data_IF_150606792481
#
_entry.id   IF_150606792481
#
_cell.length_a   1.000
_cell.length_b   1.000
_cell.length_c   1.000
_cell.angle_alpha   90.00
_cell.angle_beta   90.00
_cell.angle_gamma   90.00
#
_symmetry.space_group_name_H-M   'P 1'
#
loop_
_entity.id
_entity.type
_entity.pdbx_description
1 polymer ?
#
# COMPACT_ATOMS: atom_id res chain seq x y z
N UNK A 1 21.93 5.79 -8.48
CA UNK A 1 20.79 5.32 -8.91
C UNK A 1 19.71 5.41 -7.58
N UNK A 2 18.66 6.09 -8.14
CA UNK A 2 17.82 6.52 -6.99
C UNK A 2 16.30 5.91 -7.92
N UNK A 3 15.23 4.88 -7.29
CA UNK A 3 14.02 4.74 -7.65
C UNK A 3 12.96 5.27 -6.31
N UNK A 4 11.91 5.65 -6.50
CA UNK A 4 10.74 5.76 -5.58
C UNK A 4 9.48 5.24 -6.42
N UNK A 5 8.37 4.31 -5.93
CA UNK A 5 7.68 3.91 -6.50
C UNK A 5 6.94 5.18 -6.43
N UNK A 6 5.60 5.31 -7.37
CA UNK A 6 4.82 6.43 -7.59
C UNK A 6 3.86 5.37 -6.71
N UNK A 7 3.43 6.82 -5.84
CA UNK A 7 1.83 7.02 -4.52
C UNK A 7 1.22 7.90 -4.45
N UNK A 8 -0.09 8.01 -4.19
CA UNK A 8 -0.44 9.26 -3.74
C UNK A 8 -0.07 9.60 -1.97
N UNK A 9 0.88 10.46 -2.09
CA UNK A 9 0.81 11.36 -0.84
C UNK A 9 -0.26 11.65 0.64
N UNK A 10 -1.40 11.56 -0.28
CA UNK A 10 -2.49 12.44 0.55
C UNK A 10 -3.32 11.38 2.06
N UNK A 11 -3.17 10.36 1.42
CA UNK A 11 -3.41 9.15 2.41
C UNK A 11 -1.78 8.33 3.10
N UNK A 12 -1.55 8.99 3.68
CA UNK A 12 0.05 8.36 4.28
C UNK A 12 -0.54 8.12 5.48
N UNK A 13 -1.00 9.58 6.62
CA UNK A 13 -0.99 9.48 7.69
C UNK A 13 -2.58 8.97 8.53
N UNK A 14 -2.21 7.63 9.81
CA UNK A 14 -2.21 6.61 10.05
C UNK A 14 -4.14 7.29 10.65
N UNK A 15 -4.89 6.42 10.63
CA UNK A 15 -6.42 6.77 11.29
C UNK A 15 -6.67 7.06 12.75
N UNK A 16 -5.61 6.45 13.22
CA UNK A 16 -5.73 6.21 14.75
C UNK A 16 -4.27 5.56 14.97
N UNK A 17 -3.51 6.41 16.42
CA UNK A 17 -2.48 6.02 17.34
C UNK A 17 -2.01 4.87 16.94
N UNK A 18 -3.12 4.11 16.78
CA UNK A 18 -2.48 2.08 16.50
C UNK A 18 -2.66 1.75 15.76
N UNK A 19 -2.57 2.22 14.10
CA UNK A 19 -3.20 1.75 12.91
C UNK A 19 -1.51 1.99 12.28
N UNK A 20 -0.94 2.21 12.62
CA UNK A 20 0.71 2.32 11.53
C UNK A 20 0.76 0.79 10.87
N UNK A 21 0.64 -0.62 11.19
CA UNK A 21 0.21 -1.69 10.76
C UNK A 21 -1.05 -1.40 9.27
N UNK A 22 -1.75 -1.11 9.41
CA UNK A 22 -2.78 -0.94 8.32
C UNK A 22 -2.68 0.17 7.47
N UNK A 23 -2.23 1.36 7.90
CA UNK A 23 -1.86 2.09 7.17
C UNK A 23 -0.46 2.42 5.78
N UNK A 24 0.40 0.98 6.99
CA UNK A 24 1.92 0.52 6.06
C UNK A 24 1.04 -0.19 4.92
N UNK A 25 0.41 -1.41 5.31
CA UNK A 25 -0.30 -2.32 4.27
C UNK A 25 -1.05 -1.14 3.24
N UNK A 26 -1.93 -0.38 3.69
CA UNK A 26 -2.78 0.66 2.50
C UNK A 26 -1.95 1.31 2.01
N UNK A 27 -0.79 1.61 2.15
CA UNK A 27 0.56 2.57 0.80
C UNK A 27 0.69 1.85 0.32
N UNK A 28 1.33 0.18 0.28
CA UNK A 28 1.80 -0.17 -0.40
C UNK A 28 0.70 -1.07 -1.29
N UNK A 29 -0.45 -1.60 -0.91
CA UNK A 29 -1.76 -1.77 -2.02
C UNK A 29 -2.09 -1.16 -2.72
N UNK A 30 -2.07 0.24 -2.03
CA UNK A 30 -2.64 1.36 -2.95
C UNK A 30 -1.88 1.48 -3.89
N UNK A 31 0.01 1.81 -3.60
CA UNK A 31 0.74 2.09 -5.15
C UNK A 31 0.93 0.90 -6.12
N UNK A 32 0.40 -0.31 -5.64
CA UNK A 32 0.48 -1.42 -6.42
C UNK A 32 -0.66 -1.66 -7.07
N UNK A 33 -1.61 -0.97 -6.52
CA UNK A 33 -3.22 -1.51 -7.30
C UNK A 33 -3.72 -0.14 -7.87
N UNK A 34 -3.08 1.30 -6.99
CA UNK A 34 -4.31 2.02 -7.66
C UNK A 34 -5.48 1.99 -6.65
N UNK A 35 -5.92 1.11 -5.66
CA UNK A 35 -7.21 0.73 -5.11
C UNK A 35 -6.84 1.06 -3.69
N UNK A 36 -7.57 2.13 -3.14
CA UNK A 36 -7.58 2.81 -1.44
C UNK A 36 -8.48 1.46 -0.96
N UNK A 37 -8.07 0.72 -0.28
CA UNK A 37 -8.44 -0.03 0.87
C UNK A 37 -8.78 0.92 2.48
N UNK A 38 -9.51 0.51 3.04
CA UNK A 38 -9.68 1.67 4.23
C UNK A 38 -8.90 0.74 5.55
N UNK A 39 -8.51 1.78 6.22
CA UNK A 39 -7.09 1.06 7.49
C UNK A 39 -8.18 0.28 8.42
N UNK A 40 -9.44 0.45 8.20
CA UNK A 40 -10.66 -0.11 8.93
C UNK A 40 -10.77 -1.75 8.59
N UNK A 41 -10.92 -1.89 6.90
CA UNK A 41 -11.01 -2.82 6.73
C UNK A 41 -9.10 -4.14 6.95
N UNK A 42 -8.88 -3.08 6.45
CA UNK A 42 -6.79 -4.05 7.04
C UNK A 42 -6.82 -4.03 8.12
N UNK A 43 -7.52 -3.21 9.10
CA UNK A 43 -7.07 -3.67 10.44
C UNK A 43 -7.83 -4.51 11.43
N UNK A 44 -9.10 -4.99 10.74
CA UNK A 44 -9.95 -6.26 10.51
C UNK A 44 -9.36 -7.90 10.23
N UNK A 45 -8.50 -7.29 9.05
CA UNK A 45 -8.11 -8.32 7.88
C UNK A 45 -6.41 -8.56 9.15
N UNK A 46 -5.28 -7.63 9.75
CA UNK A 46 -4.50 -7.85 10.06
C UNK A 46 -4.67 -8.22 11.66
N UNK A 47 -5.86 -8.11 12.66
CA UNK A 47 -6.06 -8.46 13.93
C UNK A 47 -5.86 -7.11 15.08
N UNK A 48 -5.51 -5.96 13.48
CA UNK A 48 -5.20 -4.88 14.68
C UNK A 48 -5.99 -4.20 16.00
N UNK A 49 -5.27 -4.18 17.33
CA UNK A 49 -6.49 -3.81 18.31
C UNK A 49 -5.72 -2.30 18.83
N UNK A 50 -6.33 -1.99 19.75
CA UNK A 50 -5.74 -0.57 20.57
C UNK A 50 -4.13 -0.77 20.78
N UNK A 51 -3.90 -2.08 21.27
CA UNK A 51 -2.10 -2.09 21.75
C UNK A 51 -1.44 -2.37 19.73
N UNK A 52 -2.25 -2.14 18.83
CA UNK A 52 -1.14 -1.84 17.28
C UNK A 52 -1.66 -3.62 16.88
N UNK A 53 -0.79 -3.73 16.02
CA UNK A 53 -0.71 -5.27 15.44
C UNK A 53 1.01 -6.31 15.85
N UNK A 54 0.07 -7.15 16.30
CA UNK A 54 1.74 -7.85 16.77
C UNK A 54 2.95 -8.09 16.19
N UNK A 55 2.95 -8.46 15.05
CA UNK A 55 4.03 -9.12 14.20
C UNK A 55 4.01 -9.24 12.92
N UNK A 56 5.44 -9.20 12.44
CA UNK A 56 5.83 -8.44 10.99
C UNK A 56 4.76 -9.76 10.10
N UNK A 57 4.97 -10.53 10.15
CA UNK A 57 4.09 -12.05 9.31
C UNK A 57 2.68 -11.81 9.14
N UNK A 58 2.11 -10.73 9.77
CA UNK A 58 0.07 -10.41 9.90
C UNK A 58 0.49 -9.37 8.34
N UNK A 59 1.36 -8.55 8.40
CA UNK A 59 1.50 -7.62 7.03
C UNK A 59 1.88 -8.51 6.10
N UNK A 60 2.91 -9.49 6.17
CA UNK A 60 2.89 -10.86 4.95
C UNK A 60 1.77 -11.54 4.44
N UNK A 61 0.81 -11.85 5.56
CA UNK A 61 -0.30 -12.41 5.33
C UNK A 61 -1.39 -11.28 4.54
N UNK A 62 -1.39 -10.84 5.14
CA UNK A 62 -2.79 -9.66 4.37
C UNK A 62 -1.80 -9.08 3.16
N UNK A 63 -0.88 -8.42 3.36
CA UNK A 63 -0.09 -7.97 1.60
C UNK A 63 -0.15 -9.29 0.46
N UNK A 64 0.02 -10.41 0.80
CA UNK A 64 -0.82 -11.34 0.33
C UNK A 64 -2.21 -12.01 -0.61
N UNK A 65 -2.88 -11.33 0.55
CA UNK A 65 -4.32 -11.35 0.13
C UNK A 65 -4.17 -10.58 -0.80
N UNK A 66 -4.11 -9.16 -0.72
CA UNK A 66 -4.21 -7.81 -1.50
C UNK A 66 -3.47 -8.46 -3.26
N UNK A 67 -2.06 -8.86 -2.63
CA UNK A 67 -1.39 -8.72 -4.18
C UNK A 67 -0.83 -10.47 -4.04
N UNK A 68 -1.17 -10.94 -4.16
CA UNK A 68 -1.10 -12.85 -4.46
C UNK A 68 0.67 -12.75 -5.39
N UNK A 69 0.15 -12.34 -6.59
CA UNK A 69 1.40 -12.10 -7.32
C UNK A 69 2.91 -11.95 -7.08
N UNK A 70 3.09 -10.98 -5.54
CA UNK A 70 3.89 -10.29 -5.27
C UNK A 70 4.87 -11.39 -4.38
N UNK A 71 3.84 -12.04 -3.83
CA UNK A 71 5.11 -13.54 -2.75
C UNK A 71 5.34 -12.87 -1.59
N UNK A 72 5.05 -11.79 -0.76
CA UNK A 72 5.85 -11.34 0.13
C UNK A 72 5.95 -12.44 1.23
N UNK A 73 7.36 -11.81 2.01
CA UNK A 73 8.29 -13.23 2.35
C UNK A 73 8.49 -12.26 3.83
N UNK A 74 8.05 -12.89 5.09
CA UNK A 74 8.80 -12.38 6.15
C UNK A 74 10.01 -13.08 6.03
N UNK A 75 11.22 -11.97 6.89
CA UNK A 75 11.97 -11.67 7.63
C UNK A 75 12.80 -11.07 8.58
N UNK A 76 12.68 -12.04 9.40
CA UNK A 76 13.26 -11.26 11.20
C UNK A 76 14.15 -11.05 11.00
N UNK A 77 15.10 -9.92 11.90
CA UNK A 77 15.99 -9.29 12.25
C UNK A 77 16.48 -9.42 13.54
N UNK A 78 17.34 -10.72 14.17
CA UNK A 78 16.89 -10.54 15.72
C UNK A 78 18.17 -10.08 16.78
N UNK A 79 19.19 -9.79 15.79
CA UNK A 79 20.90 -9.23 16.43
C UNK A 79 20.37 -7.52 16.21
N UNK A 80 20.87 -6.84 17.96
CA UNK A 80 20.50 -5.68 18.07
C UNK A 80 22.09 -5.41 18.45
N UNK A 81 23.25 -4.81 17.65
CA UNK A 81 22.75 -4.48 16.48
C UNK A 81 23.00 -5.52 15.45
N UNK A 82 22.07 -5.07 14.20
CA UNK A 82 22.12 -6.21 12.95
C UNK A 82 23.44 -6.65 12.39
N UNK A 83 23.81 -7.61 12.44
CA UNK A 83 24.70 -7.78 11.50
C UNK A 83 25.49 -7.31 10.51
N UNK A 84 26.04 -7.37 9.79
CA UNK A 84 26.37 -7.20 8.31
C UNK A 84 25.71 -7.50 7.23
N UNK A 85 25.45 -8.83 7.18
CA UNK A 85 24.78 -9.52 6.94
C UNK A 85 23.35 -9.66 6.24
N UNK A 86 22.60 -9.27 7.89
CA UNK A 86 21.24 -8.95 7.89
C UNK A 86 21.22 -7.46 6.97
N UNK A 87 21.82 -6.58 7.23
CA UNK A 87 22.23 -4.80 6.36
C UNK A 87 22.30 -5.56 4.74
N UNK A 88 22.99 -6.18 4.32
CA UNK A 88 22.91 -6.41 3.11
C UNK A 88 22.03 -7.28 2.72
N UNK A 89 21.21 -8.30 3.34
CA UNK A 89 20.32 -8.89 2.84
C UNK A 89 19.00 -7.61 2.68
N UNK A 90 18.62 -7.26 3.98
CA UNK A 90 17.58 -6.24 3.75
C UNK A 90 17.87 -5.05 2.62
N UNK A 91 19.28 -4.68 2.36
CA UNK A 91 19.49 -3.68 1.03
C UNK A 91 18.70 -4.06 -0.30
N UNK A 92 19.43 -5.89 -0.40
CA UNK A 92 18.67 -6.87 -1.62
C UNK A 92 17.29 -6.72 -1.08
N UNK A 93 16.73 -6.71 -0.75
CA UNK A 93 15.31 -7.28 -0.31
C UNK A 93 14.43 -5.76 -1.02
N UNK A 94 14.84 -4.98 0.09
CA UNK A 94 14.47 -3.69 -0.58
C UNK A 94 14.40 -3.16 -2.28
N UNK A 95 16.03 -3.48 -2.69
CA UNK A 95 16.00 -3.07 -4.08
C UNK A 95 15.21 -4.41 -4.89
N UNK A 96 15.06 -5.16 -4.82
CA UNK A 96 14.36 -6.47 -5.42
C UNK A 96 12.79 -6.36 -5.61
N UNK A 97 12.30 -5.90 -4.13
CA UNK A 97 10.85 -5.83 -3.92
C UNK A 97 10.46 -4.26 -4.55
N UNK A 98 11.20 -3.27 -4.56
CA UNK A 98 10.87 -1.74 -5.25
C UNK A 98 11.62 -1.81 -6.87
N UNK A 99 12.36 -2.88 -7.14
CA UNK A 99 12.23 -2.83 -8.75
C UNK A 99 11.02 -3.87 -9.46
N UNK A 100 10.40 -4.98 -8.60
CA UNK A 100 9.19 -5.66 -9.18
C UNK A 100 8.36 -4.48 -8.46
N UNK A 101 8.08 -3.21 -8.46
CA UNK A 101 7.28 -2.59 -7.86
C UNK A 101 5.98 -2.38 -6.36
N UNK A 102 6.58 -3.20 -5.68
CA UNK A 102 6.24 -3.19 -4.32
C UNK A 102 6.97 -2.88 -3.71
N UNK A 103 6.42 -2.10 -2.27
CA UNK A 103 7.02 -1.62 -1.24
C UNK A 103 7.00 -2.65 -0.39
N UNK A 104 7.94 -1.93 0.40
CA UNK A 104 8.42 -3.13 1.93
C UNK A 104 7.69 -2.75 3.26
N UNK A 105 6.87 -3.22 4.09
CA UNK A 105 6.99 -3.30 5.19
C UNK A 105 8.13 -3.96 6.52
N UNK A 106 7.93 -2.37 7.31
CA UNK A 106 9.38 -2.43 7.99
C UNK A 106 8.44 -2.24 9.20
N UNK A 107 8.93 -3.55 10.42
CA UNK A 107 8.85 -3.57 11.90
C UNK A 107 9.95 -3.02 12.63
N UNK A 108 9.80 -1.43 13.00
CA UNK A 108 10.80 -0.89 14.09
C UNK A 108 10.77 -0.32 15.48
N UNK A 109 11.71 -0.53 16.15
CA UNK A 109 11.85 -0.13 17.55
C UNK A 109 12.84 0.99 17.31
N UNK A 110 12.40 2.46 17.65
CA UNK A 110 12.87 3.95 17.89
C UNK A 110 13.15 3.92 18.95
N UNK A 111 13.97 3.73 20.04
CA UNK A 111 14.40 4.65 20.76
C UNK A 111 14.97 6.05 20.62
N UNK A 112 14.62 7.06 21.62
CA UNK A 112 15.09 8.38 21.74
C UNK A 112 16.22 8.96 21.28
N UNK A 113 17.47 7.77 21.25
CA UNK A 113 18.73 8.13 20.86
C UNK A 113 19.13 7.80 19.68
N UNK A 114 17.99 7.02 18.46
CA UNK A 114 18.03 6.62 17.82
C UNK A 114 16.86 6.94 16.75
N UNK A 115 15.97 7.95 17.19
CA UNK A 115 15.07 8.34 16.28
C UNK A 115 15.71 8.99 14.50
N UNK A 116 15.42 8.48 13.71
CA UNK A 116 15.29 7.90 12.34
C UNK A 116 15.49 9.88 11.91
N UNK A 117 17.03 10.15 11.11
CA UNK A 117 17.22 11.53 10.55
C UNK A 117 17.03 11.13 9.29
N UNK A 118 16.51 12.27 8.99
CA UNK A 118 16.75 12.45 7.80
C UNK A 118 17.97 13.38 6.79
N UNK A 119 18.37 12.07 5.90
CA UNK A 119 19.27 12.24 4.62
C UNK A 119 18.97 12.67 3.62
N UNK A 120 20.32 12.86 2.46
CA UNK A 120 19.63 13.51 1.16
C UNK A 120 18.57 14.94 0.97
N UNK A 121 18.89 15.82 1.88
CA UNK A 121 18.39 16.47 2.18
C UNK A 121 16.66 16.82 2.50
N UNK A 122 16.13 15.59 2.93
CA UNK A 122 14.77 15.12 3.48
C UNK A 122 14.82 16.00 5.09
N UNK A 123 13.60 16.17 5.62
CA UNK A 123 13.00 16.87 6.13
C UNK A 123 13.22 15.41 7.40
N UNK A 124 13.73 15.25 8.91
CA UNK A 124 13.95 14.19 9.95
C UNK A 124 12.32 14.33 10.50
N UNK A 125 11.91 13.33 10.46
CA UNK A 125 10.42 13.27 11.33
C UNK A 125 10.36 13.10 12.37
N UNK A 126 9.39 13.83 13.15
CA UNK A 126 9.56 14.37 14.23
C UNK A 126 8.56 13.07 15.57
N UNK A 127 9.65 12.31 15.82
CA UNK A 127 9.70 11.02 16.36
C UNK A 127 9.26 11.67 17.99
N UNK A 128 8.63 11.07 18.63
CA UNK A 128 8.80 11.91 20.41
C UNK A 128 8.13 10.86 21.25
N UNK A 129 7.39 10.80 22.47
CA UNK A 129 7.20 10.03 23.56
C UNK A 129 7.92 8.35 23.41
N UNK A 130 9.15 8.49 24.06
CA UNK A 130 9.69 7.68 24.20
C UNK A 130 10.32 6.20 23.55
N UNK A 131 10.53 5.80 23.70
CA UNK A 131 10.67 4.03 22.43
C UNK A 131 9.75 4.32 22.16
N UNK A 132 10.05 4.42 20.43
CA UNK A 132 8.40 4.09 19.25
C UNK A 132 8.67 2.46 18.98
N UNK A 133 7.29 1.93 19.58
CA UNK A 133 6.86 0.95 18.45
C UNK A 133 6.37 1.17 16.72
N UNK A 134 6.97 0.81 15.67
CA UNK A 134 5.86 1.19 14.68
C UNK A 134 5.97 0.46 13.34
N UNK A 135 5.25 0.67 12.53
CA UNK A 135 5.20 0.01 11.25
C UNK A 135 5.97 1.08 10.20
N UNK A 136 6.26 0.98 9.37
CA UNK A 136 6.65 2.34 8.56
C UNK A 136 6.74 1.15 7.09
N UNK A 137 6.55 1.97 5.99
CA UNK A 137 6.73 1.35 4.27
C UNK A 137 8.06 2.14 3.73
N UNK A 138 8.73 1.28 3.42
CA UNK A 138 9.94 1.79 2.61
C UNK A 138 9.63 1.35 1.09
N UNK A 139 9.39 2.71 1.16
CA UNK A 139 8.99 2.84 -0.61
C UNK A 139 9.63 3.32 -2.16
N UNK A 140 11.05 3.29 -1.81
CA UNK A 140 12.20 3.21 -2.88
C UNK A 140 13.38 3.23 -2.25
N UNK A 141 14.95 3.50 -2.68
CA UNK A 141 15.62 3.18 -2.12
C UNK A 141 16.73 4.17 -3.27
N UNK A 142 17.98 4.72 -2.71
CA UNK A 142 19.02 5.52 -3.44
C UNK A 142 20.12 4.60 -3.00
N UNK A 143 20.92 4.72 -3.92
CA UNK A 143 22.58 4.41 -3.98
C UNK A 143 23.10 5.52 -4.95
N UNK A 144 24.20 6.21 -4.04
CA UNK A 144 24.72 7.36 -4.23
C UNK A 144 25.62 7.60 -3.41
N UNK A 145 26.80 9.02 -3.74
CA UNK A 145 27.48 9.20 -2.89
C UNK A 145 27.65 9.24 -1.80
N UNK A 146 26.73 9.88 -0.59
CA UNK A 146 26.43 9.84 0.38
C UNK A 146 25.95 8.46 1.17
N UNK A 147 25.84 7.67 -0.02
CA UNK A 147 25.85 6.11 0.92
C UNK A 147 24.46 5.80 0.31
N UNK A 148 23.94 4.35 0.94
CA UNK A 148 22.70 3.96 0.54
C UNK A 148 21.44 4.47 1.67
N UNK A 149 20.39 4.95 0.66
CA UNK A 149 19.32 5.35 1.37
C UNK A 149 18.04 4.78 1.35
N UNK A 150 16.93 5.10 2.10
CA UNK A 150 15.70 4.00 1.60
C UNK A 150 14.79 5.50 1.83
N UNK A 151 13.45 5.51 0.92
CA UNK A 151 12.53 6.58 0.98
C UNK A 151 11.53 5.65 2.10
N UNK A 152 11.00 6.59 2.88
CA UNK A 152 10.14 6.09 3.84
C UNK A 152 8.91 6.71 3.95
N UNK A 153 7.89 6.15 3.67
CA UNK A 153 6.27 6.27 3.59
C UNK A 153 6.02 6.46 5.36
N UNK A 154 6.10 6.94 6.55
CA UNK A 154 5.72 7.20 7.61
C UNK A 154 4.57 7.44 7.81
N UNK A 155 3.52 6.78 8.63
CA UNK A 155 2.13 7.31 8.48
C UNK A 155 2.01 7.72 10.12
N UNK A 156 2.78 7.86 11.10
CA UNK A 156 2.86 8.25 12.25
C UNK A 156 3.27 9.84 12.33
N UNK A 157 4.60 9.84 11.83
CA UNK A 157 5.19 11.01 11.76
C UNK A 157 5.53 12.03 10.94
N UNK A 158 5.06 12.95 10.73
CA UNK A 158 5.63 14.29 10.39
C UNK A 158 6.82 14.59 9.47
N UNK A 159 6.96 14.84 8.76
CA UNK A 159 6.51 15.01 7.64
C UNK A 159 5.64 13.89 6.61
N UNK A 160 5.74 12.69 7.09
CA UNK A 160 5.10 11.52 6.49
C UNK A 160 5.90 10.61 5.37
N UNK A 161 7.21 11.43 5.00
CA UNK A 161 7.71 10.91 3.76
C UNK A 161 9.28 11.49 3.82
N UNK A 162 10.28 10.11 3.95
CA UNK A 162 11.57 11.32 4.71
C UNK A 162 12.73 9.81 4.07
N UNK A 163 13.77 10.23 3.55
CA UNK A 163 14.97 9.61 3.12
C UNK A 163 15.59 9.18 4.69
N UNK A 164 15.98 7.84 4.79
CA UNK A 164 16.66 7.47 5.99
C UNK A 164 18.10 6.85 5.62
N UNK A 165 18.96 6.56 6.41
CA UNK A 165 20.25 5.79 5.69
C UNK A 165 19.82 4.53 5.80
N UNK A 166 20.13 3.99 5.28
CA UNK A 166 20.19 2.07 4.90
C UNK A 166 21.01 1.67 6.70
N UNK A 167 22.21 2.07 7.36
CA UNK A 167 22.61 2.00 7.86
C UNK A 167 21.94 1.94 9.33
N UNK A 168 21.13 3.25 9.75
CA UNK A 168 20.50 3.37 10.37
C UNK A 168 18.90 2.98 10.40
N UNK A 169 18.50 3.18 9.29
CA UNK A 169 17.28 1.70 9.08
C UNK A 169 17.48 0.55 9.72
N UNK A 170 18.77 -0.19 9.30
CA UNK A 170 19.05 -2.05 9.64
C UNK A 170 19.39 -1.26 11.23
N UNK A 171 19.82 -0.87 12.12
CA UNK A 171 19.69 -0.81 13.60
C UNK A 171 18.02 -0.56 14.35
N UNK A 172 17.16 -0.01 13.45
CA UNK A 172 15.64 0.31 13.90
C UNK A 172 15.20 -0.88 13.99
N UNK A 173 15.17 -2.21 13.02
CA UNK A 173 14.20 -3.46 12.67
C UNK A 173 14.38 -3.96 14.07
N UNK A 174 15.99 -4.38 14.37
CA UNK A 174 16.24 -5.79 15.91
C UNK A 174 14.75 -4.88 16.75
N UNK A 175 14.49 -6.32 17.70
CA UNK A 175 14.52 -7.43 17.08
C UNK A 175 13.47 -7.99 16.22
N UNK A 176 13.09 -6.95 15.56
CA UNK A 176 11.29 -7.52 15.01
C UNK A 176 11.98 -7.69 13.24
N UNK A 177 11.66 -7.22 12.36
CA UNK A 177 11.30 -7.76 10.99
C UNK A 177 11.45 -7.16 9.89
N UNK A 178 10.99 -7.40 8.75
CA UNK A 178 10.54 -6.78 7.62
C UNK A 178 9.59 -7.75 6.74
N UNK A 179 9.42 -7.45 5.57
CA UNK A 179 8.76 -8.25 4.90
C UNK A 179 8.74 -7.33 3.35
N UNK A 180 8.89 -8.25 2.24
CA UNK A 180 9.63 -8.05 1.04
C UNK A 180 8.72 -8.86 -0.07
N UNK A 181 8.43 -8.18 -1.57
CA UNK A 181 8.13 -8.92 -2.26
C UNK A 181 9.24 -9.90 -2.70
N UNK A 182 8.99 -11.34 -3.03
CA UNK A 182 9.89 -11.80 -3.53
C UNK A 182 9.64 -12.40 -4.83
N UNK A 183 8.67 -12.02 -5.91
CA UNK A 183 8.63 -12.58 -6.69
C UNK A 183 9.77 -11.65 -7.69
N UNK A 184 10.14 -12.52 -8.65
CA UNK A 184 11.04 -11.44 -9.42
C UNK A 184 10.74 -10.03 -10.06
N UNK A 185 11.21 -9.20 -10.32
CA UNK A 185 11.24 -8.21 -11.42
C UNK A 185 10.77 -8.82 -12.34
N UNK A 186 9.40 -8.47 -12.94
CA UNK A 186 8.77 -9.03 -14.26
C UNK A 186 9.76 -7.70 -15.00
N UNK A 187 10.59 -8.40 -15.91
CA UNK A 187 11.85 -7.21 -16.62
C UNK A 187 10.75 -6.30 -16.98
N UNK A 188 10.81 -5.28 -16.85
CA UNK A 188 10.10 -3.55 -16.97
C UNK A 188 9.69 -3.95 -19.11
N UNK A 189 8.32 -4.24 -19.44
CA UNK A 189 8.21 -3.20 -20.24
C UNK A 189 7.28 -1.88 -19.68
N UNK A 190 7.59 -1.14 -19.39
CA UNK A 190 6.58 -0.18 -19.10
C UNK A 190 5.60 -0.02 -19.30
N UNK A 191 4.37 -0.07 -18.21
CA UNK A 191 3.29 0.48 -17.86
C UNK A 191 2.86 0.98 -16.70
N UNK A 192 2.57 2.39 -16.70
CA UNK A 192 1.24 2.91 -17.10
C UNK A 192 0.18 1.78 -17.86
N UNK A 193 -0.44 1.19 -17.12
CA UNK A 193 -1.08 0.73 -17.65
C UNK A 193 -2.33 2.01 -18.17
N UNK A 194 -2.41 2.18 -19.06
CA UNK A 194 -3.03 3.66 -19.16
C UNK A 194 -4.46 3.40 -18.54
N UNK A 195 -4.81 4.27 -17.52
CA UNK A 195 -6.09 4.18 -17.50
C UNK A 195 -6.77 4.21 -18.64
N UNK A 196 -7.56 3.11 -18.95
CA UNK A 196 -8.51 2.70 -20.23
C UNK A 196 -9.31 3.85 -19.56
N UNK A 197 -9.60 5.35 -19.95
CA UNK A 197 -10.40 6.31 -19.62
C UNK A 197 -11.80 5.87 -20.18
N UNK A 198 -11.54 4.90 -21.52
CA UNK A 198 -12.96 4.64 -21.88
C UNK A 198 -13.43 3.08 -21.15
N UNK A 199 -12.27 2.12 -20.70
CA UNK A 199 -13.39 1.29 -19.89
C UNK A 199 -13.48 1.70 -18.51
N UNK A 200 -13.07 2.81 -17.85
CA UNK A 200 -13.71 3.44 -16.48
C UNK A 200 -14.77 3.75 -17.27
N UNK A 201 -15.10 4.89 -17.68
CA UNK A 201 -16.58 5.31 -18.07
C UNK A 201 -16.98 4.04 -18.47
N UNK A 202 -16.87 2.96 -19.38
CA UNK A 202 -17.79 1.83 -19.15
C UNK A 202 -18.11 1.62 -18.24
N UNK A 203 -17.21 0.63 -17.01
CA UNK A 203 -17.49 0.65 -16.04
C UNK A 203 -18.66 1.51 -14.98
N UNK A 204 -18.60 2.74 -15.60
CA UNK A 204 -19.37 3.66 -14.53
C UNK A 204 -20.83 3.50 -15.25
N UNK A 205 -21.10 2.97 -16.48
CA UNK A 205 -22.10 2.62 -17.25
C UNK A 205 -22.77 1.38 -16.79
N UNK A 206 -22.08 0.65 -16.85
CA UNK A 206 -22.52 -1.42 -17.66
C UNK A 206 -22.34 -1.80 -15.81
N UNK A 207 -21.50 -1.40 -15.13
CA UNK A 207 -21.52 -1.88 -13.47
C UNK A 207 -20.04 -2.62 -13.31
N UNK A 208 -19.27 -3.14 -12.13
CA UNK A 208 -18.29 -3.51 -12.04
C UNK A 208 -18.16 -4.57 -12.62
N UNK A 209 -18.58 -6.02 -12.90
CA UNK A 209 -18.55 -7.40 -13.29
C UNK A 209 -17.71 -7.73 -14.53
N UNK A 210 -17.32 -7.98 -14.74
CA UNK A 210 -16.50 -8.26 -16.42
C UNK A 210 -16.80 -10.05 -16.94
N UNK A 211 -16.53 -10.25 -17.75
CA UNK A 211 -16.40 -11.47 -18.13
C UNK A 211 -15.55 -11.67 -19.61
N UNK A 212 -14.08 -12.36 -19.30
CA UNK A 212 -13.10 -12.42 -20.63
C UNK A 212 -12.92 -10.81 -21.11
N UNK A 213 -12.79 -9.89 -19.99
CA UNK A 213 -12.36 -8.50 -19.89
C UNK A 213 -13.38 -7.53 -20.78
N UNK A 214 -14.79 -8.34 -20.99
CA UNK A 214 -15.45 -7.13 -21.11
C UNK A 214 -16.68 -6.91 -20.47
N UNK A 215 -17.40 -6.10 -19.89
CA UNK A 215 -18.41 -5.63 -19.34
C UNK A 215 -19.36 -6.53 -19.20
N UNK A 216 -19.82 -7.49 -18.01
CA UNK A 216 -20.94 -8.15 -17.97
C UNK A 216 -22.36 -7.26 -18.03
N UNK A 217 -22.38 -5.96 -17.72
CA UNK A 217 -23.67 -5.40 -17.46
C UNK A 217 -24.18 -5.76 -16.89
N UNK A 218 -24.00 -6.14 -15.45
CA UNK A 218 -24.73 -6.42 -14.29
C UNK A 218 -25.43 -5.40 -13.48
N UNK A 219 -24.91 -4.54 -14.11
CA UNK A 219 -24.84 -2.85 -13.84
C UNK A 219 -24.70 -2.63 -11.98
N UNK A 220 -25.08 -1.53 -11.50
CA UNK A 220 -24.84 -1.14 -10.31
C UNK A 220 -25.58 -2.10 -8.80
N UNK A 221 -24.66 -2.54 -7.53
CA UNK A 221 -26.12 -2.95 -6.64
C UNK A 221 -26.95 -1.23 -6.05
N UNK A 222 -26.11 -0.43 -5.89
CA UNK A 222 -26.55 0.45 -5.38
C UNK A 222 -27.70 1.63 -6.51
N UNK A 223 -28.00 0.60 -7.66
CA UNK A 223 -29.31 0.85 -8.73
C UNK A 223 -29.98 -0.15 -8.82
N UNK A 224 -30.11 -0.58 -8.02
CA UNK A 224 -30.65 -2.17 -8.01
C UNK A 224 -30.09 -3.20 -8.91
N UNK A 225 -28.85 -2.99 -9.52
CA UNK A 225 -28.41 -3.91 -10.07
C UNK A 225 -28.33 -3.64 -11.50
N UNK A 226 -29.05 -2.27 -11.48
CA UNK A 226 -29.08 -2.05 -12.97
C UNK A 226 -28.20 -1.13 -13.55
N UNK A 227 -27.77 -0.72 -14.55
CA UNK A 227 -27.00 -0.07 -15.47
C UNK A 227 -27.75 1.29 -15.42
N UNK A 228 -26.47 2.59 -15.57
CA UNK A 228 -26.80 3.55 -15.79
C UNK A 228 -27.96 3.89 -16.80
N UNK A 229 -28.24 3.47 -17.72
CA UNK A 229 -28.84 3.74 -18.63
C UNK A 229 -30.19 2.57 -18.09
N UNK A 230 -30.24 1.10 -17.50
CA UNK A 230 -31.56 0.92 -16.97
C UNK A 230 -32.05 1.66 -15.94
N UNK A 231 -31.31 2.09 -14.89
CA UNK A 231 -31.96 3.47 -13.82
C UNK A 231 -32.51 4.29 -14.67
N UNK A 232 -31.88 4.80 -15.08
CA UNK A 232 -32.72 6.31 -16.45
C UNK A 232 -33.87 5.78 -16.92
N UNK A 233 -33.83 4.74 -17.48
CA UNK A 233 -35.21 3.95 -17.79
C UNK A 233 -35.79 3.94 -17.04
N UNK A 234 -35.69 3.18 -15.76
CA UNK A 234 -36.70 2.92 -14.93
C UNK A 234 -37.23 4.18 -14.22
N UNK A 235 -36.11 5.22 -13.74
CA UNK A 235 -37.10 6.24 -12.92
C UNK A 235 -37.73 7.13 -14.09
N UNK A 236 -37.44 7.16 -15.52
CA UNK A 236 -38.54 8.08 -16.71
C UNK A 236 -40.05 7.04 -16.76
N UNK A 237 -39.70 5.77 -16.52
CA UNK A 237 -40.76 5.18 -16.49
C UNK A 237 -41.87 5.52 -15.43
N UNK A 238 -41.26 5.77 -14.07
CA UNK A 238 -41.74 5.55 -13.09
C UNK A 238 -41.66 7.24 -13.00
N UNK A 239 -41.84 8.14 -13.67
CA UNK A 239 -41.85 9.35 -13.86
C UNK A 239 -43.04 9.83 -14.86
N UNK A 240 -43.23 9.16 -15.41
CA UNK A 240 -44.57 8.75 -16.83
C UNK A 240 -43.59 9.45 -17.85
N UNK A 241 -42.53 9.62 -18.01
CA UNK A 241 -42.15 10.40 -19.51
C UNK A 241 -42.11 9.43 -20.73
N UNK A 242 -42.90 10.10 -21.55
CA UNK A 242 -43.31 9.52 -23.00
C UNK A 242 -41.99 8.81 -23.49
N UNK A 243 -42.24 7.45 -23.87
CA UNK A 243 -41.44 6.74 -24.13
C UNK A 243 -39.85 5.98 -23.43
N UNK A 244 -39.97 6.19 -21.98
CA UNK A 244 -39.20 5.34 -21.40
C UNK A 244 -39.92 3.98 -20.34
N UNK A 245 -39.45 3.25 -20.61
CA UNK A 245 -40.04 2.12 -19.64
C UNK A 245 -38.82 1.16 -18.61
N UNK A 246 -39.30 0.36 -17.77
CA UNK A 246 -38.09 0.16 -16.66
C UNK A 246 -38.24 -1.40 -17.71
N UNK A 247 -36.99 -1.99 -17.62
CA UNK A 247 -36.60 -3.26 -18.44
C UNK A 247 -36.06 -4.11 -17.47
N UNK A 248 -36.76 -3.94 -16.40
CA UNK A 248 -36.87 -5.21 -15.47
C UNK A 248 -38.35 -5.33 -14.59
N UNK A 249 -39.53 -3.71 -14.82
CA UNK A 249 -40.38 -4.48 -14.78
C UNK A 249 -41.05 -5.85 -15.17
N UNK A 250 -41.43 -6.74 -14.10
CA UNK A 250 -41.81 -8.13 -14.44
C UNK A 250 -40.68 -9.21 -14.39
N UNK A 251 -39.34 -8.81 -13.73
CA UNK A 251 -38.27 -9.81 -13.51
C UNK A 251 -38.31 -10.37 -12.10
#
# INVERSE_FOLDING_TARGET
MEKVLDYPRDQVKQDTYYNCGPATVQTIVRAATGSLVSERVLAGELGTTVNGTDYIGLLTRVLNKHLPGAQYTTVTMPHDPPTGEEREALWKHIRASIDAGYGVGVNIVAPPRNYPRGVYGSTSPRYAGGTVYHYVAAMGYRDGNEGRAVWIADSGFTPYGYWVSLDQLSTLIPPKGYTYAATQAAGKKGATVPIDKTQLVLDQLAGPAHTDGVPAFTGWPQLGGRTVVDALAAIGAALDVPGFFDPKAGK
#
